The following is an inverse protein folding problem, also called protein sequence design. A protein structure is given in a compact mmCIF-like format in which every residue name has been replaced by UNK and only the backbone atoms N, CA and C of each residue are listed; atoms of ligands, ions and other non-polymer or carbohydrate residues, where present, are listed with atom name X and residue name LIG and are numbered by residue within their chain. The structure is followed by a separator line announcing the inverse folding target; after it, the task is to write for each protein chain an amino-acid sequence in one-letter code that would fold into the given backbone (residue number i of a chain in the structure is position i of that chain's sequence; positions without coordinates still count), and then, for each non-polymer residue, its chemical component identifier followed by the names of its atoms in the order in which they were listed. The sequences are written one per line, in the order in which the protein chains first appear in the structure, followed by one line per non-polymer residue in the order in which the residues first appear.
data_IF_579326452337
#
_entry.id   IF_579326452337
#
_cell.length_a   1.000
_cell.length_b   1.000
_cell.length_c   1.000
_cell.angle_alpha   90.00
_cell.angle_beta   90.00
_cell.angle_gamma   90.00
#
_symmetry.space_group_name_H-M   'P 1'
#
loop_
_entity.id
_entity.type
_entity.pdbx_description
1 polymer ?
#
# COMPACT_ATOMS: atom_id res chain seq x y z
N UNK A 1 -13.49 9.05 9.63
CA UNK A 1 -13.81 7.61 9.39
C UNK A 1 -13.70 8.17 7.53
N UNK A 2 -12.34 7.99 7.11
CA UNK A 2 -11.47 7.76 5.53
C UNK A 2 -12.31 6.93 4.99
N UNK A 3 -12.71 6.86 3.38
CA UNK A 3 -13.30 5.98 2.22
C UNK A 3 -12.33 5.67 1.26
N UNK A 4 -11.52 4.43 1.64
CA UNK A 4 -10.37 4.37 0.70
C UNK A 4 -10.60 3.38 -0.59
N UNK A 5 -10.55 4.33 -1.68
CA UNK A 5 -10.80 3.56 -2.97
C UNK A 5 -9.74 2.47 -4.15
N UNK A 6 -9.54 1.55 -4.61
CA UNK A 6 -8.54 1.17 -5.30
C UNK A 6 -8.60 1.45 -6.70
N UNK A 7 -7.88 2.13 -7.16
CA UNK A 7 -7.49 2.03 -8.93
C UNK A 7 -7.49 0.80 -9.51
N UNK A 8 -7.84 0.81 -10.78
CA UNK A 8 -7.74 -0.14 -11.53
C UNK A 8 -6.66 -0.95 -11.96
N UNK A 9 -5.17 -0.14 -12.00
CA UNK A 9 -4.09 -0.66 -11.57
C UNK A 9 -3.93 -1.22 -10.70
N UNK A 10 -4.21 -0.64 -8.77
CA UNK A 10 -3.82 -1.61 -8.17
C UNK A 10 -4.74 -2.52 -7.79
N UNK A 11 -6.18 -2.85 -8.50
CA UNK A 11 -6.41 -4.23 -8.31
C UNK A 11 -5.98 -5.01 -9.24
N UNK A 12 -5.78 -4.88 -10.43
CA UNK A 12 -4.15 -5.40 -12.01
C UNK A 12 -3.50 -6.37 -10.58
N UNK A 13 -2.44 -5.23 -9.91
CA UNK A 13 -1.26 -5.50 -9.53
C UNK A 13 -1.61 -6.44 -8.03
N UNK A 14 -2.38 -6.34 -7.20
CA UNK A 14 -2.83 -6.89 -6.25
C UNK A 14 -3.12 -8.50 -6.46
N UNK A 15 -3.83 -8.44 -7.79
CA UNK A 15 -4.49 -9.44 -8.21
C UNK A 15 -3.07 -10.63 -8.82
N UNK A 16 -2.47 -10.02 -9.20
CA UNK A 16 -0.66 -11.07 -9.93
C UNK A 16 -0.44 -10.69 -8.64
N UNK A 17 0.40 -10.29 -7.51
CA UNK A 17 0.84 -10.37 -6.94
C UNK A 17 0.52 -11.57 -5.37
N UNK A 18 -1.12 -11.71 -5.56
CA UNK A 18 -1.32 -12.75 -4.90
C UNK A 18 -1.18 -13.81 -5.61
N UNK A 19 -1.33 -14.17 -6.58
CA UNK A 19 -0.07 -15.34 -7.52
C UNK A 19 0.89 -16.03 -6.65
N UNK A 20 1.94 -14.83 -6.56
CA UNK A 20 3.00 -15.52 -6.07
C UNK A 20 3.72 -15.03 -4.29
N UNK A 21 2.69 -14.49 -3.94
CA UNK A 21 2.68 -13.79 -2.30
C UNK A 21 0.82 -13.97 -2.08
N UNK A 22 0.90 -15.17 -1.40
CA UNK A 22 -0.68 -15.36 -1.05
C UNK A 22 -0.77 -14.13 0.01
N UNK A 23 0.21 -13.76 0.47
CA UNK A 23 -0.38 -13.02 2.12
C UNK A 23 -0.28 -11.48 1.50
N UNK A 24 0.13 -11.38 0.03
CA UNK A 24 -0.17 -9.79 -0.03
C UNK A 24 -1.08 -9.10 -0.12
N UNK A 25 -2.21 -9.90 -0.04
CA UNK A 25 -3.70 -8.67 0.02
C UNK A 25 -3.58 -8.49 1.75
N UNK A 26 -3.83 -9.48 2.45
CA UNK A 26 -3.44 -9.07 4.02
C UNK A 26 -2.38 -8.07 4.33
N UNK A 27 -1.32 -8.61 3.76
CA UNK A 27 -0.79 -7.02 4.15
C UNK A 27 -0.84 -5.43 3.74
N UNK A 28 -1.59 -5.22 2.96
CA UNK A 28 -2.30 -4.36 2.12
C UNK A 28 -3.06 -3.62 3.22
N UNK A 29 -4.09 -5.01 3.36
CA UNK A 29 -5.06 -4.61 4.31
C UNK A 29 -5.06 -3.87 5.51
N UNK A 30 -3.64 -4.16 6.38
CA UNK A 30 -3.46 -3.95 7.64
C UNK A 30 -2.75 -2.12 7.30
N UNK A 31 -2.53 -1.49 5.99
CA UNK A 31 -2.40 -0.11 5.78
C UNK A 31 -3.86 0.61 4.94
N UNK A 32 -4.70 -0.47 4.48
CA UNK A 32 -5.92 0.19 4.15
C UNK A 32 -6.84 0.91 5.96
N UNK A 33 -7.00 -0.05 6.59
CA UNK A 33 -6.74 0.04 8.14
C UNK A 33 -6.95 1.48 8.62
N UNK A 34 -4.88 1.98 8.36
CA UNK A 34 -4.89 2.42 8.94
C UNK A 34 -5.52 4.17 8.29
N UNK A 35 -5.24 4.00 6.83
CA UNK A 35 -5.98 5.10 6.03
C UNK A 35 -7.47 5.48 6.35
N UNK A 36 -8.38 4.37 6.48
CA UNK A 36 -10.35 4.49 6.69
C UNK A 36 -9.60 5.30 8.21
N UNK A 37 -9.07 4.57 9.72
CA UNK A 37 -8.76 5.62 10.57
C UNK A 37 -7.99 6.85 10.53
N UNK A 38 -7.51 7.81 9.29
CA UNK A 38 -7.52 8.77 8.99
C UNK A 38 -5.81 9.26 9.82
N UNK A 39 -5.03 7.69 9.82
CA UNK A 39 -3.39 7.74 10.05
C UNK A 39 -2.68 7.68 8.87
N UNK A 40 -2.79 8.70 7.93
CA UNK A 40 -1.89 8.89 6.21
C UNK A 40 -0.25 8.71 6.93
N UNK A 41 0.35 7.14 6.72
CA UNK A 41 1.31 6.79 6.95
C UNK A 41 2.10 6.55 5.63
N UNK A 42 3.36 6.91 5.27
CA UNK A 42 4.81 7.06 4.19
C UNK A 42 5.25 7.91 4.05
N UNK A 43 5.79 8.05 2.92
CA UNK A 43 6.96 9.23 2.74
C UNK A 43 5.96 9.91 1.76
N UNK A 44 6.53 10.91 1.81
CA UNK A 44 5.40 12.22 0.71
C UNK A 44 6.20 12.14 -0.58
N UNK A 45 5.85 11.80 -1.40
CA UNK A 45 6.34 11.90 -3.38
C UNK A 45 6.93 13.38 -3.44
N UNK A 46 8.13 13.50 -3.41
CA UNK A 46 8.61 15.02 -3.87
C UNK A 46 7.79 15.38 -5.10
N UNK A 47 7.47 16.45 -5.60
CA UNK A 47 7.14 16.94 -6.52
C UNK A 47 5.93 17.04 -7.10
N UNK A 48 4.95 16.16 -5.84
CA UNK A 48 3.28 15.89 -5.66
C UNK A 48 3.06 17.18 -4.99
N UNK A 49 3.44 18.23 -4.28
CA UNK A 49 2.19 18.86 -3.61
C UNK A 49 2.59 18.42 -1.94
N UNK A 50 2.96 17.56 -1.21
CA UNK A 50 2.73 17.04 -0.64
C UNK A 50 1.50 16.09 -0.38
N UNK A 51 0.71 15.70 -1.42
CA UNK A 51 -0.69 14.77 -1.58
C UNK A 51 -0.44 13.59 -1.87
N UNK A 52 0.75 13.13 -2.61
CA UNK A 52 0.57 11.74 -2.91
C UNK A 52 1.90 10.96 -2.18
N UNK A 53 1.32 9.80 -1.14
CA UNK A 53 2.68 9.36 -0.51
C UNK A 53 2.91 7.59 -0.82
N UNK A 54 3.98 7.23 -0.55
CA UNK A 54 4.41 6.15 -0.77
C UNK A 54 4.80 5.50 1.06
N UNK A 55 4.10 3.80 0.89
CA UNK A 55 4.19 3.44 1.40
C UNK A 55 5.05 2.04 1.50
N UNK A 56 6.15 1.81 2.50
CA UNK A 56 7.05 0.45 2.01
C UNK A 56 6.70 -0.58 2.85
N UNK A 57 5.87 -1.83 2.66
CA UNK A 57 5.85 -2.69 3.22
C UNK A 57 6.09 -3.97 3.36
N UNK A 58 6.57 -4.30 4.54
CA UNK A 58 7.12 -5.68 4.22
C UNK A 58 6.26 -6.64 3.58
N UNK A 59 6.62 -7.78 3.52
CA UNK A 59 6.07 -8.57 2.72
C UNK A 59 6.19 -9.94 3.69
N UNK A 60 4.77 -10.66 4.20
CA UNK A 60 4.57 -11.45 5.53
C UNK A 60 5.46 -13.08 4.89
N UNK A 61 5.16 -13.48 2.84
CA UNK A 61 5.86 -14.02 2.84
C UNK A 61 7.52 -14.62 2.24
N UNK A 62 7.98 -12.71 2.90
CA UNK A 62 9.32 -13.17 2.67
C UNK A 62 10.20 -12.56 3.88
N UNK A 63 10.79 -13.95 3.94
CA UNK A 63 12.25 -13.08 5.68
C UNK A 63 13.33 -12.05 4.69
N UNK A 64 12.92 -11.23 4.20
CA UNK A 64 13.71 -10.28 3.48
C UNK A 64 13.40 -8.76 4.45
N UNK A 65 12.62 -8.43 4.69
CA UNK A 65 11.95 -7.35 5.20
C UNK A 65 11.69 -6.21 4.49
N UNK A 66 11.78 -5.15 4.53
CA UNK A 66 11.17 -3.75 3.40
C UNK A 66 12.04 -3.51 2.43
N UNK A 67 13.09 -4.54 2.44
CA UNK A 67 13.84 -4.58 1.01
C UNK A 67 13.06 -5.42 -0.25
N UNK A 68 12.41 -6.50 0.28
CA UNK A 68 11.94 -7.56 -0.42
C UNK A 68 10.16 -7.44 -0.30
N UNK A 69 9.61 -6.59 0.09
CA UNK A 69 8.15 -6.23 0.36
C UNK A 69 7.67 -5.32 -1.08
N UNK A 70 6.39 -4.86 -0.81
CA UNK A 70 5.65 -3.87 -1.76
C UNK A 70 5.98 -2.79 -1.10
N UNK A 71 5.76 -1.78 -2.45
CA UNK A 71 5.45 -0.38 -2.17
C UNK A 71 3.82 -0.11 -2.41
N UNK A 72 2.86 0.40 -1.65
CA UNK A 72 1.89 1.24 -2.28
C UNK A 72 2.18 2.93 -2.76
N UNK A 73 1.44 3.06 -3.31
CA UNK A 73 0.97 4.83 -3.57
C UNK A 73 -0.25 5.34 -3.36
N UNK A 74 -0.53 6.10 -2.42
CA UNK A 74 -1.85 6.22 -2.25
C UNK A 74 -1.72 8.15 -2.91
N UNK A 75 -2.77 8.84 -2.85
CA UNK A 75 -3.05 10.18 -2.73
C UNK A 75 -4.18 10.51 -2.09
N UNK A 76 -4.28 11.41 -1.49
CA UNK A 76 -5.49 12.32 -0.77
C UNK A 76 -6.32 13.32 -1.48
N UNK A 77 -7.43 13.97 -1.47
CA UNK A 77 -7.76 14.96 -2.24
C UNK A 77 -9.07 15.46 -1.05
#
# INVERSE_FOLDING_TARGET
MFSVKTSSSFTKAIKRLSKKYPNAPKDVLRIVDSLESGNFIGDAIPGFSQRVYKVRIPSSDRKRGKRGGFRVIYYHA
#
